data_IF_302840883840
#
_entry.id   IF_302840883840
#
_cell.length_a   1.000
_cell.length_b   1.000
_cell.length_c   1.000
_cell.angle_alpha   90.00
_cell.angle_beta   90.00
_cell.angle_gamma   90.00
#
_symmetry.space_group_name_H-M   'P 1'
#
loop_
_entity.id
_entity.type
_entity.pdbx_description
1 polymer ?
#
# COMPACT_ATOMS: atom_id res chain seq x y z
N UNK A 1 -7.71 -1.28 -14.43
CA UNK A 1 -7.85 0.14 -14.63
C UNK A 1 -6.66 0.80 -13.83
N UNK A 2 -5.76 2.30 -14.93
CA UNK A 2 -5.07 2.76 -13.73
C UNK A 2 -5.67 3.79 -13.16
N UNK A 3 -6.09 3.25 -12.20
CA UNK A 3 -7.12 4.57 -11.42
C UNK A 3 -6.43 4.58 -10.15
N UNK A 4 -5.97 5.48 -9.61
CA UNK A 4 -5.00 5.84 -8.31
C UNK A 4 -6.10 5.91 -7.04
N UNK A 5 -5.95 5.64 -5.94
CA UNK A 5 -6.88 5.94 -4.85
C UNK A 5 -6.57 5.95 -3.87
N UNK A 6 -7.00 6.49 -2.31
CA UNK A 6 -6.65 6.93 -1.21
C UNK A 6 -6.17 8.40 -1.41
N UNK A 7 -5.77 9.12 0.25
CA UNK A 7 -5.49 10.39 -0.29
C UNK A 7 -4.68 10.45 -0.87
N UNK A 8 -3.42 9.76 -0.87
CA UNK A 8 -2.20 9.66 -1.47
C UNK A 8 -2.09 9.64 -3.11
N UNK A 9 -3.18 9.24 -3.48
CA UNK A 9 -3.35 8.46 -4.99
C UNK A 9 -2.04 7.71 -5.46
N UNK A 10 -1.66 6.58 -4.22
CA UNK A 10 -0.85 5.78 -4.42
C UNK A 10 -1.45 4.26 -4.35
N UNK A 11 -2.44 4.03 -4.24
CA UNK A 11 -3.03 2.52 -4.43
C UNK A 11 -3.84 2.47 -5.59
N UNK A 12 -3.46 1.37 -6.19
CA UNK A 12 -4.44 0.92 -7.07
C UNK A 12 -5.60 -0.26 -7.01
N UNK A 13 -6.54 -0.34 -7.10
CA UNK A 13 -7.57 -1.38 -6.87
C UNK A 13 -7.18 -2.75 -7.17
N UNK A 14 -6.28 -3.05 -8.58
CA UNK A 14 -5.54 -3.83 -8.39
C UNK A 14 -4.13 -3.42 -8.61
N UNK A 15 -3.51 -4.41 -7.75
CA UNK A 15 -1.64 -3.67 -8.03
C UNK A 15 -0.85 -4.36 -9.37
N UNK A 16 0.03 -3.37 -10.01
CA UNK A 16 0.46 -3.77 -10.98
C UNK A 16 1.90 -3.82 -10.51
N UNK A 17 2.82 -4.56 -10.67
CA UNK A 17 4.34 -4.80 -10.95
C UNK A 17 4.65 -4.84 -8.96
N UNK A 18 4.63 -4.34 -8.04
CA UNK A 18 4.58 -4.19 -7.06
C UNK A 18 3.65 -4.58 -5.91
N UNK A 19 3.58 -5.73 -4.77
CA UNK A 19 2.66 -5.61 -3.99
C UNK A 19 3.57 -5.12 -2.93
N UNK A 20 2.85 -4.27 -1.95
CA UNK A 20 3.65 -3.35 -0.51
C UNK A 20 2.76 -4.13 0.45
N UNK A 21 1.46 -4.69 0.84
CA UNK A 21 1.10 -5.24 1.89
C UNK A 21 0.35 -6.97 1.41
N UNK A 22 0.20 -7.44 2.45
CA UNK A 22 -0.44 -8.83 2.29
C UNK A 22 -2.06 -8.43 1.75
N UNK A 23 -2.58 -7.64 1.97
CA UNK A 23 -4.14 -6.65 2.10
C UNK A 23 -4.71 -6.84 0.46
N UNK A 24 -2.93 -6.36 -0.50
CA UNK A 24 -2.95 -5.73 -1.92
C UNK A 24 -3.67 -6.93 -2.78
N UNK A 25 -4.80 -6.45 -3.25
CA UNK A 25 -5.66 -7.49 -4.26
C UNK A 25 -4.54 -7.16 -5.65
N UNK A 26 -4.43 -8.40 -6.57
CA UNK A 26 -3.63 -8.64 -7.78
C UNK A 26 -4.29 -9.17 -8.87
N UNK A 27 -5.72 -9.96 -8.37
CA UNK A 27 -6.52 -10.36 -9.75
C UNK A 27 -7.99 -10.13 -8.95
N UNK A 28 -9.08 -9.99 -10.08
CA UNK A 28 -10.16 -10.52 -9.40
C UNK A 28 -10.97 -11.30 -10.92
N UNK A 29 -11.78 -12.13 -10.40
CA UNK A 29 -13.27 -12.84 -11.33
C UNK A 29 -14.46 -12.17 -11.14
N UNK A 30 -15.29 -11.93 -11.88
CA UNK A 30 -16.31 -11.66 -11.89
C UNK A 30 -16.88 -13.55 -12.89
N UNK A 31 -18.05 -14.33 -11.93
CA UNK A 31 -19.11 -14.91 -12.68
C UNK A 31 -20.01 -14.81 -12.29
N UNK A 32 -20.99 -15.75 -12.59
CA UNK A 32 -22.80 -15.54 -12.79
C UNK A 32 -23.21 -16.52 -11.21
N UNK A 33 -22.06 -17.02 -10.60
CA UNK A 33 -22.57 -17.46 -9.22
C UNK A 33 -21.14 -17.93 -8.56
N UNK A 34 -21.18 -17.51 -7.07
CA UNK A 34 -20.40 -17.46 -6.26
C UNK A 34 -19.33 -19.01 -6.56
N UNK A 35 -19.66 -20.11 -6.52
CA UNK A 35 -18.90 -21.27 -6.38
C UNK A 35 -18.42 -21.25 -8.12
N UNK A 36 -18.82 -20.48 -9.16
CA UNK A 36 -18.11 -20.90 -9.83
C UNK A 36 -16.56 -19.43 -9.64
N UNK A 37 -16.74 -18.14 -9.54
CA UNK A 37 -16.02 -17.31 -8.68
C UNK A 37 -15.06 -17.87 -8.41
N UNK A 38 -15.26 -18.70 -6.90
CA UNK A 38 -14.42 -19.24 -6.48
C UNK A 38 -13.05 -20.56 -7.00
N UNK A 39 -13.95 -21.51 -7.49
CA UNK A 39 -13.27 -22.44 -8.81
C UNK A 39 -12.27 -21.55 -9.22
N UNK A 40 -12.60 -20.57 -10.01
CA UNK A 40 -11.80 -19.59 -11.15
C UNK A 40 -11.02 -18.85 -10.44
N UNK A 41 -10.86 -18.45 -9.01
CA UNK A 41 -9.87 -17.71 -7.93
C UNK A 41 -8.66 -18.78 -8.04
N UNK A 42 -9.19 -20.09 -7.74
CA UNK A 42 -7.79 -21.52 -7.63
C UNK A 42 -7.16 -21.27 -8.33
N UNK A 43 -7.77 -21.18 -9.59
CA UNK A 43 -6.88 -21.37 -11.31
C UNK A 43 -6.15 -19.80 -11.10
N UNK A 44 -6.02 -18.89 -10.57
CA UNK A 44 -5.04 -17.51 -10.77
C UNK A 44 -3.76 -18.27 -10.11
N UNK A 45 -2.62 -18.42 -10.97
CA UNK A 45 -1.13 -18.54 -10.67
C UNK A 45 -0.67 -17.44 -10.47
N UNK A 46 0.28 -16.66 -9.70
CA UNK A 46 0.65 -15.38 -9.50
C UNK A 46 2.55 -15.38 -8.65
N UNK A 47 3.08 -15.36 -9.65
CA UNK A 47 4.29 -15.73 -9.55
C UNK A 47 5.62 -14.31 -8.85
N UNK A 48 6.05 -14.29 -7.72
CA UNK A 48 6.53 -13.22 -6.92
C UNK A 48 7.93 -13.48 -6.93
N UNK A 49 8.58 -11.94 -6.99
CA UNK A 49 9.95 -12.06 -6.15
C UNK A 49 10.30 -11.45 -5.20
N UNK A 50 10.54 -12.02 -4.10
CA UNK A 50 10.01 -11.71 -2.42
C UNK A 50 11.50 -10.63 -2.66
N UNK A 51 10.31 -9.01 -2.39
CA UNK A 51 11.08 -8.31 -1.73
C UNK A 51 11.16 -8.18 -0.26
N UNK A 52 12.41 -7.09 0.11
CA UNK A 52 12.62 -7.13 1.86
C UNK A 52 11.18 -6.12 2.30
N UNK A 53 10.79 -7.09 3.03
CA UNK A 53 9.73 -5.85 3.71
C UNK A 53 9.80 -5.17 5.04
N UNK A 54 9.33 -4.32 5.66
CA UNK A 54 9.56 -3.57 6.80
C UNK A 54 8.33 -3.34 7.43
N UNK A 55 7.94 -3.82 8.52
CA UNK A 55 7.35 -3.50 9.36
C UNK A 55 7.07 -2.51 10.78
N UNK A 56 8.32 -2.13 10.82
CA UNK A 56 8.77 -0.78 11.86
C UNK A 56 8.65 0.59 10.99
N UNK A 57 8.02 1.14 11.63
CA UNK A 57 8.04 2.91 10.86
C UNK A 57 9.16 3.28 11.29
N UNK A 58 10.03 3.04 12.47
CA UNK A 58 11.26 3.92 12.88
C UNK A 58 12.49 2.83 11.69
N UNK A 59 12.54 1.86 11.69
CA UNK A 59 13.13 0.92 10.10
C UNK A 59 13.04 1.51 9.17
N UNK A 60 11.51 2.52 8.67
CA UNK A 60 10.94 2.61 7.51
C UNK A 60 12.00 3.83 7.26
N UNK A 61 11.95 4.41 7.98
CA UNK A 61 12.25 5.95 8.40
C UNK A 61 14.29 6.30 8.46
N UNK A 62 14.64 5.26 7.93
CA UNK A 62 16.33 5.06 8.36
C UNK A 62 16.76 5.39 7.68
N UNK A 63 18.19 6.01 6.99
CA UNK A 63 19.07 6.07 5.39
C UNK A 63 19.27 4.57 5.18
N UNK A 64 19.28 4.26 3.78
CA UNK A 64 19.02 2.93 2.94
C UNK A 64 17.44 2.24 3.16
N UNK A 65 17.04 2.14 3.84
CA UNK A 65 15.69 1.69 4.25
C UNK A 65 14.84 1.10 2.48
N UNK A 66 14.96 0.34 2.44
CA UNK A 66 13.98 -0.14 1.46
C UNK A 66 12.61 0.88 1.06
N UNK A 67 12.44 1.58 0.02
CA UNK A 67 11.19 1.63 -0.15
C UNK A 67 9.98 1.32 -0.89
N UNK A 68 9.39 1.95 -0.11
CA UNK A 68 7.62 1.22 -0.39
C UNK A 68 7.10 1.57 -1.95
N UNK A 69 7.21 3.34 -2.06
CA UNK A 69 7.22 3.76 -3.20
C UNK A 69 8.14 5.03 -3.48
N UNK A 70 8.80 4.14 -4.69
CA UNK A 70 10.27 4.54 -5.68
C UNK A 70 10.09 6.15 -5.61
N UNK A 71 8.61 6.43 -6.67
CA UNK A 71 8.37 7.64 -6.71
C UNK A 71 8.93 8.45 -5.79
N UNK A 72 8.56 8.30 -4.61
CA UNK A 72 8.60 9.62 -3.56
C UNK A 72 9.87 9.76 -2.96
N UNK A 73 10.74 8.59 -3.01
CA UNK A 73 12.54 8.91 -2.84
C UNK A 73 12.37 8.71 -1.11
N UNK A 74 11.38 8.74 -0.26
CA UNK A 74 11.53 7.92 1.05
C UNK A 74 10.30 7.58 1.76
N UNK A 75 10.29 6.91 2.63
CA UNK A 75 9.16 6.08 3.37
C UNK A 75 8.56 7.39 4.55
N UNK A 76 8.74 8.54 4.63
CA UNK A 76 8.21 9.50 5.42
C UNK A 76 7.00 10.37 4.25
N UNK A 77 6.06 10.00 4.96
CA UNK A 77 4.89 10.83 4.06
C UNK A 77 4.77 12.19 4.54
N UNK A 78 4.96 13.30 3.64
CA UNK A 78 4.85 14.55 4.33
C UNK A 78 3.07 15.22 3.99
N UNK A 79 2.78 15.00 5.12
CA UNK A 79 1.52 15.22 5.48
C UNK A 79 1.30 16.66 5.55
N UNK A 80 0.79 17.90 4.69
CA UNK A 80 0.74 19.50 5.33
C UNK A 80 0.05 19.63 5.83
N UNK A 81 -0.26 18.78 6.99
CA UNK A 81 -0.93 19.77 7.70
C UNK A 81 -0.59 19.22 9.45
N UNK A 82 -0.04 20.65 9.68
CA UNK A 82 0.78 20.60 11.42
C UNK A 82 -0.90 21.34 12.01
N UNK A 83 -1.81 20.44 13.08
CA UNK A 83 -2.70 21.28 13.54
C UNK A 83 -2.13 21.10 14.91
N UNK A 84 -1.89 22.77 15.33
CA UNK A 84 -1.85 23.50 16.47
C UNK A 84 -2.95 24.14 16.48
N UNK A 85 -2.92 23.82 17.80
CA UNK A 85 -4.71 24.61 18.34
C UNK A 85 -4.73 25.30 19.34
N UNK A 86 -4.67 26.35 20.11
CA UNK A 86 -4.48 26.68 21.46
C UNK A 86 -2.99 27.16 21.60
N UNK A 87 -2.67 27.11 23.31
CA UNK A 87 -1.01 27.01 22.74
C UNK A 87 -0.57 26.07 23.75
N UNK A 88 -0.18 24.90 23.23
CA UNK A 88 0.50 23.71 23.75
C UNK A 88 1.62 23.69 24.50
N UNK A 89 2.16 24.87 25.03
CA UNK A 89 3.23 24.86 26.09
C UNK A 89 2.82 25.18 27.32
N UNK A 90 1.60 26.32 27.38
CA UNK A 90 1.24 26.93 28.47
C UNK A 90 0.03 25.87 29.11
N UNK A 91 0.03 24.68 28.58
CA UNK A 91 -1.57 23.76 29.03
C UNK A 91 -0.68 22.10 29.28
N UNK A 92 0.56 22.29 29.09
CA UNK A 92 1.31 20.98 29.56
C UNK A 92 1.71 21.36 31.53
#
# INVERSE_FOLDING_TARGET
PDIRMGVYKDNRPLKKEKVCSFRDEVAAVAATSPDIAEAALNCIEVTYEALPAIFDPEAAMQEGAPLIHEAHKTNILKMPWKLHYGDVEAAK
#
